data_IF_031143225092
#
_entry.id   IF_031143225092
#
_cell.length_a   1.000
_cell.length_b   1.000
_cell.length_c   1.000
_cell.angle_alpha   90.00
_cell.angle_beta   90.00
_cell.angle_gamma   90.00
#
_symmetry.space_group_name_H-M   'P 1'
#
loop_
_entity.id
_entity.type
_entity.pdbx_description
1 polymer ?
#
# COMPACT_ATOMS: atom_id res chain seq x y z
N UNK A 1 -5.41 -19.42 -12.66
CA UNK A 1 -6.35 -19.40 -11.67
C UNK A 1 -5.49 -17.98 -10.94
N UNK A 2 -4.20 -18.19 -10.63
CA UNK A 2 -3.54 -16.91 -9.69
C UNK A 2 -3.46 -15.70 -10.90
N UNK A 3 -2.83 -16.03 -12.02
CA UNK A 3 -3.51 -14.81 -13.05
C UNK A 3 -4.91 -14.16 -13.10
N UNK A 4 -5.67 -14.67 -12.89
CA UNK A 4 -7.06 -14.14 -13.24
C UNK A 4 -7.70 -13.20 -11.87
N UNK A 5 -6.77 -14.06 -10.71
CA UNK A 5 -6.93 -13.13 -9.55
C UNK A 5 -6.52 -11.66 -9.38
N UNK A 6 -4.70 -11.96 -10.23
CA UNK A 6 -3.70 -10.84 -9.76
C UNK A 6 -4.73 -9.48 -10.82
N UNK A 7 -5.38 -10.21 -11.96
CA UNK A 7 -5.52 -9.19 -12.58
C UNK A 7 -7.05 -8.60 -12.36
N UNK A 8 -7.72 -9.65 -12.03
CA UNK A 8 -9.55 -8.83 -10.86
C UNK A 8 -8.55 -8.15 -9.67
N UNK A 9 -7.99 -8.12 -9.01
CA UNK A 9 -7.39 -7.57 -8.13
C UNK A 9 -6.81 -6.17 -8.24
N UNK A 10 -5.68 -6.23 -9.71
CA UNK A 10 -4.85 -5.01 -10.40
C UNK A 10 -6.22 -4.29 -11.08
N UNK A 11 -7.30 -4.33 -11.38
CA UNK A 11 -8.00 -3.89 -12.08
C UNK A 11 -8.91 -3.05 -10.60
N UNK A 12 -8.90 -3.40 -9.41
CA UNK A 12 -10.29 -2.52 -8.74
C UNK A 12 -9.25 -1.91 -8.18
N UNK A 13 -7.57 -1.37 -7.89
CA UNK A 13 -7.10 -0.75 -7.76
C UNK A 13 -7.48 0.18 -8.11
N UNK A 14 -7.04 1.65 -7.80
CA UNK A 14 -6.94 3.11 -7.99
C UNK A 14 -5.88 3.18 -8.51
N UNK A 15 -5.62 4.48 -9.70
CA UNK A 15 -4.00 4.97 -9.51
C UNK A 15 -3.45 5.36 -8.94
N UNK A 16 -4.06 5.93 -7.79
CA UNK A 16 -3.52 6.33 -6.31
C UNK A 16 -2.73 5.15 -5.47
N UNK A 17 -3.71 4.22 -5.08
CA UNK A 17 -3.50 3.32 -4.71
C UNK A 17 -2.45 2.44 -5.69
N UNK A 18 -2.44 2.13 -6.50
CA UNK A 18 -1.13 1.84 -7.53
C UNK A 18 0.11 2.10 -7.28
N UNK A 19 0.14 3.73 -6.98
CA UNK A 19 1.23 4.87 -7.28
C UNK A 19 1.55 4.29 -5.57
N UNK A 20 0.57 4.43 -4.50
CA UNK A 20 1.21 4.32 -2.69
C UNK A 20 1.73 2.68 -3.34
N UNK A 21 1.11 1.55 -3.50
CA UNK A 21 1.54 0.29 -3.29
C UNK A 21 2.91 0.03 -4.23
N UNK A 22 2.97 0.90 -5.32
CA UNK A 22 5.09 0.95 -5.59
C UNK A 22 5.77 1.70 -5.09
N UNK A 23 5.35 2.99 -4.36
CA UNK A 23 6.03 3.35 -3.58
C UNK A 23 6.74 2.37 -2.29
N UNK A 24 5.54 1.85 -1.55
CA UNK A 24 6.20 1.33 -0.45
C UNK A 24 6.97 -0.11 -0.69
N UNK A 25 7.31 -0.60 -2.21
CA UNK A 25 7.93 -1.81 -2.39
C UNK A 25 9.84 -0.99 -2.95
N UNK A 26 9.21 0.63 -3.48
CA UNK A 26 10.94 1.13 -3.63
C UNK A 26 11.16 2.10 -2.81
N UNK A 27 10.45 1.93 -2.04
CA UNK A 27 11.46 3.88 -1.02
C UNK A 27 11.10 3.41 0.29
N UNK A 28 10.26 2.10 0.78
CA UNK A 28 9.72 2.02 2.21
C UNK A 28 10.70 0.65 2.61
N UNK A 29 11.06 1.03 3.49
CA UNK A 29 11.79 0.09 4.31
C UNK A 29 11.54 -0.81 5.61
N UNK A 30 10.26 -0.80 5.48
CA UNK A 30 9.63 -1.56 6.78
C UNK A 30 9.36 -1.14 7.90
N UNK A 31 10.26 -0.11 8.68
CA UNK A 31 10.50 0.63 9.64
C UNK A 31 9.20 1.52 10.64
N UNK A 32 8.18 2.12 9.59
CA UNK A 32 7.54 2.86 10.17
C UNK A 32 5.94 2.69 10.28
N UNK A 33 5.63 3.16 11.44
CA UNK A 33 4.30 3.01 11.95
C UNK A 33 3.36 3.46 10.99
N UNK A 34 2.00 3.32 10.80
CA UNK A 34 0.85 3.95 10.24
C UNK A 34 0.65 5.70 9.92
N UNK A 35 1.04 6.41 10.97
CA UNK A 35 0.64 7.46 10.65
C UNK A 35 1.98 8.37 10.51
N UNK A 36 3.06 7.81 10.63
CA UNK A 36 4.45 8.14 10.28
C UNK A 36 4.62 7.83 8.70
N UNK A 37 3.96 6.88 8.19
CA UNK A 37 4.38 6.21 6.85
C UNK A 37 2.98 7.07 6.35
N UNK A 38 1.79 7.81 6.32
CA UNK A 38 1.31 8.65 6.30
C UNK A 38 1.82 9.98 5.67
N UNK A 39 2.49 10.50 7.01
CA UNK A 39 3.11 11.66 6.61
C UNK A 39 4.51 11.66 5.75
N UNK A 40 5.23 10.57 5.29
CA UNK A 40 6.20 9.92 4.64
C UNK A 40 5.86 10.26 3.08
N UNK A 41 4.82 9.08 2.55
CA UNK A 41 4.14 9.14 1.70
C UNK A 41 4.03 10.55 1.64
N UNK A 42 2.83 11.09 2.21
CA UNK A 42 2.24 12.47 2.20
C UNK A 42 3.27 13.77 1.03
N UNK A 43 4.59 14.06 1.85
CA UNK A 43 5.60 14.57 1.26
C UNK A 43 6.40 14.13 0.33
N UNK A 44 6.25 12.71 0.03
CA UNK A 44 7.33 12.10 -1.03
C UNK A 44 7.10 12.02 -2.20
N UNK A 45 4.96 12.12 -2.45
CA UNK A 45 4.19 11.93 -3.56
C UNK A 45 3.59 13.55 -4.27
N UNK A 46 3.71 14.33 -2.52
CA UNK A 46 2.92 15.68 -2.71
C UNK A 46 0.93 15.25 -2.91
N UNK A 47 0.93 13.96 -1.97
CA UNK A 47 -0.50 14.03 -1.57
C UNK A 47 -0.90 14.42 -0.54
N UNK A 48 -1.90 15.00 -0.46
CA UNK A 48 -2.23 15.52 0.93
C UNK A 48 -2.60 14.53 1.85
N UNK A 49 -2.79 14.39 3.61
CA UNK A 49 -2.46 13.36 4.18
C UNK A 49 -3.35 12.59 4.13
N UNK A 50 -4.78 13.36 3.85
CA UNK A 50 -6.08 12.48 4.29
C UNK A 50 -6.21 11.64 2.53
N UNK A 51 -5.78 11.86 2.08
CA UNK A 51 -6.15 11.44 0.45
C UNK A 51 -4.82 10.23 0.86
N UNK A 52 -3.83 10.14 1.57
CA UNK A 52 -2.59 9.48 1.54
C UNK A 52 -3.20 8.27 2.49
N UNK A 53 -4.10 8.47 3.62
CA UNK A 53 -5.14 8.03 4.88
C UNK A 53 -6.00 6.84 4.06
N UNK A 54 -6.68 7.80 3.51
CA UNK A 54 -7.77 7.05 2.58
C UNK A 54 -7.00 5.95 1.73
N UNK A 55 -6.24 6.36 0.99
CA UNK A 55 -5.54 4.97 -0.10
C UNK A 55 -5.06 4.23 0.42
N UNK A 56 -3.93 4.65 2.25
CA UNK A 56 -3.51 3.15 2.92
C UNK A 56 -4.84 2.30 3.51
N UNK A 57 -5.62 2.87 3.48
CA UNK A 57 -7.14 2.28 4.08
C UNK A 57 -7.47 1.31 3.51
N UNK A 58 -8.27 1.56 2.06
CA UNK A 58 -8.40 1.52 0.97
C UNK A 58 -7.36 -0.48 0.89
N UNK A 59 -5.54 -0.34 0.83
CA UNK A 59 -4.70 -1.21 0.59
C UNK A 59 -4.61 -1.96 1.79
N UNK A 60 -5.35 -1.84 2.84
CA UNK A 60 -5.32 -2.09 3.95
C UNK A 60 -6.75 -3.32 3.91
N UNK A 61 -7.99 -2.56 3.59
CA UNK A 61 -9.12 -3.69 3.67
C UNK A 61 -9.15 -4.03 1.93
N UNK A 62 -8.16 -3.90 1.17
CA UNK A 62 -8.30 -4.97 0.47
C UNK A 62 -6.60 -6.06 0.69
N UNK A 63 -6.32 -6.36 1.94
CA UNK A 63 -5.58 -7.59 2.55
C UNK A 63 -3.66 -7.02 2.23
N UNK A 64 -3.42 -5.95 1.10
CA UNK A 64 -2.01 -5.43 0.64
C UNK A 64 -1.21 -5.05 1.37
N UNK A 65 -1.94 -4.63 2.44
CA UNK A 65 -0.91 -4.15 3.79
C UNK A 65 -1.27 -4.73 4.70
N UNK A 66 -0.48 -4.78 6.07
CA UNK A 66 -0.61 -4.78 7.15
C UNK A 66 0.01 -3.84 8.21
N UNK A 67 -0.63 -3.39 9.73
CA UNK A 67 -0.28 -2.50 10.54
C UNK A 67 -1.09 -2.56 11.28
N UNK A 68 0.10 -1.78 12.79
CA UNK A 68 -0.79 -1.59 13.43
C UNK A 68 -2.79 -1.33 14.54
N UNK A 69 -3.22 -2.26 14.96
CA UNK A 69 -4.33 -1.52 15.43
C UNK A 69 -4.54 -0.85 16.78
N UNK A 70 -5.66 -0.54 16.85
CA UNK A 70 -6.14 0.48 18.20
C UNK A 70 -5.51 -0.45 19.51
N UNK A 71 -5.99 -2.30 19.22
CA UNK A 71 -5.27 -2.94 20.29
C UNK A 71 -3.81 -3.48 20.05
N UNK A 72 -3.47 -3.20 19.19
CA UNK A 72 -1.73 -3.83 18.78
C UNK A 72 -1.04 -2.20 18.38
N UNK A 73 -0.65 -1.43 19.05
CA UNK A 73 -0.13 -0.24 18.68
C UNK A 73 1.64 -0.69 18.46
N UNK A 74 1.62 0.43 17.55
CA UNK A 74 3.09 0.87 17.38
C UNK A 74 4.09 -0.83 16.32
N UNK A 75 2.90 -1.40 15.54
CA UNK A 75 3.06 -2.25 14.46
C UNK A 75 3.80 -1.51 13.48
N UNK A 76 4.75 -1.49 13.27
CA UNK A 76 4.85 -0.97 11.74
C UNK A 76 4.54 -1.42 10.64
N UNK A 77 4.27 -0.50 9.41
CA UNK A 77 3.41 -1.33 8.29
C UNK A 77 4.10 -2.20 7.18
N UNK A 78 3.42 -3.06 7.30
CA UNK A 78 4.32 -4.14 6.14
C UNK A 78 3.56 -4.40 4.85
N UNK A 79 4.13 -5.07 3.54
CA UNK A 79 3.36 -5.68 2.51
C UNK A 79 2.87 -7.03 2.96
N UNK A 80 2.19 -7.29 2.94
CA UNK A 80 1.25 -8.73 2.45
C UNK A 80 2.25 -9.66 2.01
N UNK A 81 1.66 -10.90 1.60
CA UNK A 81 2.33 -11.96 0.58
C UNK A 81 2.03 -11.44 -1.02
N UNK A 82 0.24 -10.86 -0.56
CA UNK A 82 -0.41 -10.59 -1.68
C UNK A 82 0.03 -9.01 -2.15
N UNK A 83 0.04 -8.08 -1.57
CA UNK A 83 0.89 -6.87 -1.41
C UNK A 83 1.93 -6.82 -2.20
N UNK A 84 3.03 -7.55 -1.90
CA UNK A 84 4.58 -7.66 -2.77
C UNK A 84 3.85 -8.20 -4.09
N UNK A 85 3.57 -9.25 -4.12
CA UNK A 85 2.78 -9.56 -5.90
C UNK A 85 2.28 -8.90 -6.45
N UNK A 86 1.01 -7.67 -6.05
CA UNK A 86 0.32 -6.88 -6.92
C UNK A 86 1.77 -5.73 -7.09
N UNK A 87 2.32 -5.15 -6.10
CA UNK A 87 3.44 -4.51 -6.35
C UNK A 87 4.10 -4.36 -7.74
N UNK A 88 4.91 -5.52 -7.77
CA UNK A 88 5.49 -5.99 -8.70
C UNK A 88 4.59 -6.23 -9.97
N UNK A 89 3.56 -6.86 -9.97
CA UNK A 89 2.53 -7.07 -11.17
C UNK A 89 2.48 -5.59 -11.78
N UNK A 90 2.14 -4.92 -10.99
CA UNK A 90 1.97 -3.20 -11.69
C UNK A 90 3.28 -2.33 -12.21
N UNK A 91 4.16 -3.05 -12.46
CA UNK A 91 5.70 -2.99 -12.52
C UNK A 91 5.56 -3.45 -14.32
N UNK A 92 5.31 -4.25 -14.32
CA UNK A 92 5.14 -5.08 -15.78
C UNK A 92 4.17 -4.74 -17.33
N UNK A 93 3.00 -3.54 -16.61
CA UNK A 93 2.16 -3.00 -17.31
C UNK A 93 2.34 -1.42 -17.78
N UNK A 94 2.95 -0.78 -17.15
CA UNK A 94 3.65 0.33 -17.57
C UNK A 94 4.65 -0.07 -18.59
#
# INVERSE_FOLDING_TARGET
>A
MEEALITSATTKLTQKQRIILKWLILQYDGSEVYTNLINKISKDLDIPESTVRWNMRGLREADLIEAGTKDNKGIPVSLTTMGRIMANYTEAMD
#
